data_IF_324008788947
#
_entry.id   IF_324008788947
#
_cell.length_a   1.000
_cell.length_b   1.000
_cell.length_c   1.000
_cell.angle_alpha   90.00
_cell.angle_beta   90.00
_cell.angle_gamma   90.00
#
_symmetry.space_group_name_H-M   'P 1'
#
loop_
_entity.id
_entity.type
_entity.pdbx_description
1 polymer ?
#
# COMPACT_ATOMS: atom_id res chain seq x y z
N UNK A 1 31.91 3.68 24.54
CA UNK A 1 31.70 4.47 22.75
C UNK A 1 32.06 2.87 21.58
N UNK A 2 30.90 2.57 20.93
CA UNK A 2 30.98 1.56 20.47
C UNK A 2 29.89 0.98 19.61
N UNK A 3 29.77 0.29 18.75
CA UNK A 3 28.98 -0.30 17.89
C UNK A 3 27.70 0.22 17.74
N UNK A 4 27.18 1.65 18.03
CA UNK A 4 25.45 1.36 18.01
C UNK A 4 25.47 2.47 17.19
N UNK A 5 26.62 3.61 15.97
CA UNK A 5 27.09 4.40 15.24
C UNK A 5 26.60 3.89 14.41
N UNK A 6 26.12 2.26 13.30
CA UNK A 6 26.31 1.21 12.36
C UNK A 6 24.95 0.89 12.03
N UNK A 7 23.97 0.60 13.18
CA UNK A 7 22.65 0.23 13.02
C UNK A 7 21.81 1.37 12.23
N UNK A 8 21.86 2.33 13.07
CA UNK A 8 20.85 3.86 12.97
C UNK A 8 21.19 4.39 11.59
N UNK A 9 22.49 4.58 10.76
CA UNK A 9 22.48 5.10 9.94
C UNK A 9 22.15 3.80 8.70
N UNK A 10 22.27 2.60 8.71
CA UNK A 10 21.79 1.73 7.54
C UNK A 10 20.32 1.43 7.32
N UNK A 11 19.09 1.82 8.33
CA UNK A 11 18.05 1.97 7.49
C UNK A 11 17.23 2.93 7.25
N UNK A 12 17.92 4.21 6.97
CA UNK A 12 18.00 4.94 6.56
C UNK A 12 18.41 5.65 4.56
N UNK A 13 19.77 4.30 4.58
CA UNK A 13 19.56 4.34 3.19
C UNK A 13 19.22 3.72 2.32
N UNK A 14 18.78 2.76 2.55
CA UNK A 14 18.00 1.37 1.97
C UNK A 14 16.90 1.67 0.87
N UNK A 15 16.40 2.72 0.76
CA UNK A 15 14.85 3.02 0.38
C UNK A 15 15.20 4.47 -0.23
N UNK A 16 15.96 4.75 -0.64
CA UNK A 16 16.69 5.94 -1.64
C UNK A 16 17.29 5.31 -2.84
N UNK A 17 17.23 4.37 -3.08
CA UNK A 17 17.67 3.97 -4.72
C UNK A 17 16.24 4.68 -5.47
N UNK A 18 15.95 5.49 -5.28
CA UNK A 18 15.28 6.32 -6.52
C UNK A 18 16.25 6.14 -7.31
N UNK A 19 15.96 5.69 -8.60
CA UNK A 19 16.74 5.84 -9.54
C UNK A 19 16.42 7.13 -9.67
N UNK A 20 17.78 8.02 -9.79
CA UNK A 20 17.51 9.80 -9.57
C UNK A 20 17.66 9.10 -11.45
N UNK A 21 16.30 10.05 -11.99
CA UNK A 21 16.51 9.79 -13.52
C UNK A 21 17.75 9.57 -14.24
N UNK A 22 18.38 8.97 -14.50
CA UNK A 22 19.80 8.85 -15.03
C UNK A 22 20.08 10.25 -15.60
N UNK A 23 20.21 11.25 -15.47
CA UNK A 23 21.01 12.28 -16.30
C UNK A 23 21.77 11.57 -17.19
N UNK A 24 21.84 10.82 -18.34
CA UNK A 24 21.57 10.12 -19.55
C UNK A 24 21.36 11.44 -19.72
N UNK A 25 21.48 12.54 -20.06
CA UNK A 25 21.74 13.66 -20.91
C UNK A 25 20.75 12.16 -22.32
N UNK A 26 19.71 12.00 -22.43
CA UNK A 26 19.02 12.01 -23.60
C UNK A 26 19.07 13.68 -23.68
N UNK A 27 20.36 13.32 -25.15
CA UNK A 27 20.77 14.41 -26.39
C UNK A 27 19.34 14.74 -26.72
N UNK A 28 18.22 15.62 -25.99
CA UNK A 28 17.45 16.32 -26.67
C UNK A 28 17.74 17.11 -28.09
N UNK A 29 17.24 16.98 -28.78
CA UNK A 29 17.34 17.41 -30.14
C UNK A 29 17.18 19.21 -29.46
N UNK A 30 18.44 19.66 -30.05
CA UNK A 30 18.91 21.03 -29.70
C UNK A 30 17.67 21.98 -30.52
N UNK A 31 17.01 23.06 -29.99
CA UNK A 31 16.16 23.93 -30.53
C UNK A 31 16.04 24.19 -31.65
N UNK A 32 17.36 24.15 -32.32
CA UNK A 32 17.56 24.25 -33.87
C UNK A 32 16.79 23.71 -34.63
N UNK A 33 17.09 22.21 -34.02
CA UNK A 33 16.86 21.09 -34.71
C UNK A 33 14.67 20.64 -34.57
N UNK A 34 14.57 21.09 -33.16
CA UNK A 34 13.20 21.34 -33.27
C UNK A 34 12.58 21.87 -33.89
N UNK A 35 12.83 23.24 -34.66
CA UNK A 35 12.76 24.62 -35.75
C UNK A 35 12.36 23.86 -36.82
N UNK A 36 13.73 23.20 -37.25
CA UNK A 36 13.94 22.86 -38.49
C UNK A 36 12.80 21.59 -39.11
N UNK A 37 12.28 20.67 -37.67
CA UNK A 37 11.52 19.91 -37.76
C UNK A 37 10.42 20.80 -38.07
N UNK A 38 9.89 21.63 -37.07
CA UNK A 38 8.41 22.56 -37.37
C UNK A 38 8.04 23.22 -38.89
N UNK A 39 9.62 23.60 -39.32
CA UNK A 39 9.61 24.19 -40.40
C UNK A 39 8.79 22.97 -41.72
N UNK A 40 9.49 22.00 -41.06
CA UNK A 40 9.34 20.91 -42.36
C UNK A 40 7.91 20.78 -42.33
N UNK A 41 7.36 20.01 -40.82
CA UNK A 41 6.36 19.84 -41.06
C UNK A 41 4.87 20.86 -41.10
N UNK A 42 5.13 22.55 -41.15
CA UNK A 42 4.53 23.17 -41.85
C UNK A 42 4.68 23.39 -42.97
N UNK A 43 6.21 22.95 -43.81
CA UNK A 43 6.09 22.70 -45.15
C UNK A 43 4.91 21.60 -45.83
N UNK A 44 5.05 20.57 -44.86
CA UNK A 44 4.08 19.32 -45.24
C UNK A 44 2.89 19.13 -44.51
N UNK A 45 1.94 20.10 -44.32
CA UNK A 45 1.25 19.71 -42.92
C UNK A 45 0.14 18.78 -43.34
N UNK A 46 -0.25 17.89 -44.45
CA UNK A 46 -0.80 16.60 -44.30
C UNK A 46 0.32 15.24 -43.78
N UNK A 47 1.49 15.59 -43.55
CA UNK A 47 2.42 14.61 -43.66
C UNK A 47 2.47 13.82 -41.71
N UNK A 48 1.54 13.09 -41.75
CA UNK A 48 1.72 12.55 -40.66
C UNK A 48 2.72 12.48 -39.50
N UNK A 49 3.88 11.67 -41.00
CA UNK A 49 4.81 10.95 -39.76
C UNK A 49 5.75 12.59 -39.13
N UNK A 50 6.13 13.07 -40.14
CA UNK A 50 7.06 14.62 -39.66
C UNK A 50 6.17 15.14 -38.40
N UNK A 51 4.74 15.23 -38.24
CA UNK A 51 4.52 15.93 -37.03
C UNK A 51 4.47 14.60 -35.74
N UNK A 52 4.02 13.24 -36.08
CA UNK A 52 4.81 12.36 -34.96
C UNK A 52 6.59 12.84 -34.30
N UNK A 53 7.35 12.90 -35.55
CA UNK A 53 8.64 13.26 -35.34
C UNK A 53 8.66 14.33 -34.66
N UNK A 54 8.08 15.56 -34.99
CA UNK A 54 8.05 16.94 -34.33
C UNK A 54 7.16 16.56 -32.55
N UNK A 55 6.21 16.39 -32.57
CA UNK A 55 5.45 15.96 -31.31
C UNK A 55 5.95 15.23 -30.58
N UNK A 56 6.56 14.29 -30.73
CA UNK A 56 7.69 13.22 -29.86
C UNK A 56 9.12 14.21 -29.59
N UNK A 57 9.67 14.83 -30.68
CA UNK A 57 10.89 15.94 -30.15
C UNK A 57 10.26 16.97 -29.21
N UNK A 58 9.70 17.07 -29.79
CA UNK A 58 9.18 18.45 -28.08
C UNK A 58 8.28 17.69 -27.00
N UNK A 59 7.73 16.92 -26.99
CA UNK A 59 7.49 16.33 -25.92
C UNK A 59 8.61 15.80 -24.58
N UNK A 60 9.74 15.15 -25.71
CA UNK A 60 11.06 14.76 -24.56
C UNK A 60 11.87 15.88 -24.38
N UNK A 61 11.41 17.40 -25.41
CA UNK A 61 12.10 18.56 -24.36
C UNK A 61 11.15 19.10 -23.33
N UNK A 62 10.02 18.55 -23.04
CA UNK A 62 8.90 19.23 -21.94
C UNK A 62 8.28 20.05 -23.00
N UNK A 63 7.76 20.44 -24.32
CA UNK A 63 6.84 21.35 -24.36
C UNK A 63 6.09 20.51 -25.29
N UNK A 64 5.35 20.24 -24.24
CA UNK A 64 3.55 19.14 -24.28
C UNK A 64 2.72 20.45 -25.40
N UNK A 65 2.82 21.40 -24.97
CA UNK A 65 1.72 22.77 -25.82
C UNK A 65 2.11 22.99 -27.17
N UNK A 66 3.12 22.91 -27.72
CA UNK A 66 4.02 22.88 -28.94
C UNK A 66 3.79 20.92 -29.77
N UNK A 67 3.66 20.42 -28.88
CA UNK A 67 3.27 18.58 -29.09
C UNK A 67 2.63 18.88 -29.25
N UNK A 68 1.58 19.31 -28.04
CA UNK A 68 -0.24 18.68 -28.57
C UNK A 68 -0.97 19.68 -30.18
N UNK A 69 -0.38 21.13 -29.52
CA UNK A 69 -1.20 22.06 -31.16
C UNK A 69 -0.62 21.19 -32.41
N UNK A 70 0.70 21.05 -32.66
CA UNK A 70 0.79 20.27 -33.61
C UNK A 70 -0.08 18.62 -34.20
N UNK A 71 -0.14 17.86 -32.91
CA UNK A 71 -1.14 16.59 -32.97
C UNK A 71 -2.57 16.97 -33.51
N UNK A 72 -3.11 17.98 -32.46
CA UNK A 72 -4.29 18.73 -32.67
C UNK A 72 -4.75 19.17 -33.94
N UNK A 73 -3.79 19.72 -35.18
CA UNK A 73 -3.77 20.65 -36.04
C UNK A 73 -3.89 18.90 -37.85
N UNK A 74 -3.44 18.45 -36.95
CA UNK A 74 -4.00 16.83 -37.53
C UNK A 74 -4.43 16.31 -37.64
N UNK A 75 -5.45 16.48 -36.59
CA UNK A 75 -7.30 15.57 -36.46
C UNK A 75 -7.89 16.91 -37.24
N UNK A 76 -7.51 17.52 -37.84
CA UNK A 76 -8.20 18.81 -39.14
C UNK A 76 -8.03 17.98 -40.40
N UNK A 77 -6.99 16.93 -40.71
CA UNK A 77 -6.95 16.44 -41.78
C UNK A 77 -6.82 15.17 -41.79
N UNK A 78 -6.94 14.64 -40.55
CA UNK A 78 -6.97 12.89 -40.04
C UNK A 78 -8.05 13.06 -39.01
N UNK A 79 -9.58 13.02 -39.05
CA UNK A 79 -10.33 12.84 -38.28
C UNK A 79 -11.01 11.51 -38.05
N UNK A 80 -10.64 10.92 -36.84
CA UNK A 80 -10.84 9.79 -36.12
C UNK A 80 -9.43 8.55 -35.99
N UNK A 81 -8.35 9.28 -35.71
CA UNK A 81 -7.20 8.38 -36.45
C UNK A 81 -6.29 7.88 -34.61
N UNK A 82 -6.90 6.59 -34.51
CA UNK A 82 -6.99 6.03 -32.82
C UNK A 82 -4.96 6.63 -32.95
N UNK A 83 -4.16 6.48 -33.87
CA UNK A 83 -2.68 6.85 -33.02
C UNK A 83 -2.60 8.53 -32.96
N UNK A 84 -2.82 9.30 -33.63
CA UNK A 84 -3.53 10.36 -33.42
C UNK A 84 -4.61 10.31 -31.87
N UNK A 85 -5.37 10.30 -31.71
CA UNK A 85 -5.98 10.01 -30.54
C UNK A 85 -5.08 9.24 -29.02
N UNK A 86 -4.36 8.41 -29.68
CA UNK A 86 -3.85 7.70 -28.34
C UNK A 86 -2.32 8.74 -27.81
N UNK A 87 -1.61 9.41 -28.84
CA UNK A 87 -0.74 10.59 -28.46
C UNK A 87 -1.17 11.31 -27.86
N UNK A 88 -2.14 12.32 -28.25
CA UNK A 88 -3.39 13.06 -27.47
C UNK A 88 -3.27 13.22 -26.11
N UNK A 89 -3.75 11.90 -25.91
CA UNK A 89 -4.58 11.37 -24.75
C UNK A 89 -2.80 11.29 -23.95
N UNK A 90 -1.75 10.79 -24.23
CA UNK A 90 -0.67 10.68 -23.56
C UNK A 90 -0.02 11.99 -23.04
N UNK A 91 -0.10 13.03 -24.47
CA UNK A 91 0.52 14.45 -24.07
C UNK A 91 -0.30 15.19 -23.00
N UNK A 92 -2.07 14.89 -22.89
CA UNK A 92 -2.77 15.63 -22.38
C UNK A 92 -2.79 14.88 -20.87
N UNK A 93 -2.49 13.48 -20.92
CA UNK A 93 -2.20 13.17 -19.38
C UNK A 93 -1.29 13.35 -19.07
N UNK A 94 0.32 13.81 -19.92
CA UNK A 94 1.71 14.19 -19.22
C UNK A 94 1.30 15.98 -18.77
N UNK A 95 0.46 16.58 -19.44
CA UNK A 95 0.36 18.08 -19.26
C UNK A 95 -0.50 17.98 -18.07
N UNK A 96 -1.12 17.42 -17.43
CA UNK A 96 -1.82 17.45 -16.41
C UNK A 96 -3.37 17.68 -16.58
N UNK A 97 -3.95 17.32 -17.64
CA UNK A 97 -5.04 17.47 -18.44
C UNK A 97 -6.17 15.89 -18.56
N UNK A 98 -6.22 15.69 -17.20
CA UNK A 98 -6.50 14.11 -17.04
C UNK A 98 -7.95 13.96 -17.83
N UNK A 99 -9.40 14.64 -17.33
CA UNK A 99 -10.50 14.66 -18.41
C UNK A 99 -10.43 14.73 -19.88
N UNK A 100 -9.25 15.08 -20.47
CA UNK A 100 -9.36 15.82 -21.87
C UNK A 100 -8.31 14.36 -22.04
N UNK A 101 -7.15 14.53 -21.71
CA UNK A 101 -6.59 12.66 -21.94
C UNK A 101 -7.30 11.85 -21.51
N UNK A 102 -8.59 11.64 -20.89
CA UNK A 102 -9.46 10.53 -20.45
C UNK A 102 -10.48 10.33 -21.86
N UNK A 103 -10.98 11.54 -22.18
CA UNK A 103 -11.88 11.25 -23.53
C UNK A 103 -11.03 11.08 -25.15
N UNK A 104 -9.70 11.26 -24.84
CA UNK A 104 -9.09 10.89 -25.77
C UNK A 104 -8.81 9.35 -25.74
N UNK A 105 -8.40 9.14 -24.95
CA UNK A 105 -8.31 7.44 -24.42
C UNK A 105 -9.68 6.36 -24.65
N UNK A 106 -10.61 6.70 -24.18
CA UNK A 106 -12.07 6.87 -24.24
C UNK A 106 -12.22 6.58 -25.98
N UNK A 107 -12.27 7.45 -26.96
CA UNK A 107 -11.95 7.72 -28.39
C UNK A 107 -11.46 6.71 -28.99
N UNK A 108 -9.88 5.95 -28.35
CA UNK A 108 -8.96 5.33 -28.67
C UNK A 108 -9.82 3.65 -28.85
N UNK A 109 -10.17 3.40 -27.31
CA UNK A 109 -11.09 2.19 -26.84
C UNK A 109 -12.34 2.22 -27.99
N UNK A 110 -12.78 3.46 -28.36
CA UNK A 110 -14.42 2.75 -28.72
C UNK A 110 -13.82 2.62 -30.63
N UNK A 111 -12.67 2.70 -30.89
CA UNK A 111 -12.91 2.25 -32.31
C UNK A 111 -12.32 0.79 -32.50
N UNK A 112 -12.91 -0.01 -33.22
CA UNK A 112 -13.05 -1.65 -33.18
C UNK A 112 -11.46 -1.64 -34.27
N UNK A 113 -10.65 -1.44 -34.85
CA UNK A 113 -9.75 -1.01 -35.67
C UNK A 113 -8.12 -1.06 -35.05
N UNK A 114 -8.62 -0.86 -33.37
CA UNK A 114 -7.26 -0.33 -32.62
C UNK A 114 -6.46 -2.02 -32.24
N UNK A 115 -5.21 -1.98 -32.84
CA UNK A 115 -4.53 -3.34 -32.52
C UNK A 115 -4.54 -3.55 -30.89
N UNK A 116 -5.03 -4.54 -30.47
CA UNK A 116 -4.81 -5.17 -28.94
C UNK A 116 -3.56 -4.75 -28.14
N UNK A 117 -2.42 -4.60 -28.57
CA UNK A 117 -1.33 -4.05 -27.55
C UNK A 117 -1.07 -2.68 -27.56
N UNK A 118 -2.07 -1.69 -28.55
CA UNK A 118 -2.39 -0.22 -28.28
C UNK A 118 -3.84 -0.12 -27.16
N UNK A 119 -4.93 -1.22 -26.88
CA UNK A 119 -5.85 -0.78 -26.47
C UNK A 119 -5.63 -1.38 -25.09
N UNK A 120 -4.60 -2.41 -24.52
CA UNK A 120 -4.08 -2.59 -22.99
C UNK A 120 -3.18 -1.54 -22.99
N UNK A 121 -2.36 -0.89 -23.80
CA UNK A 121 -1.77 0.30 -23.37
C UNK A 121 -2.53 1.47 -22.97
N UNK A 122 -3.70 2.04 -23.49
CA UNK A 122 -4.61 2.89 -23.30
C UNK A 122 -5.62 2.93 -22.05
N UNK A 123 -5.63 1.06 -22.02
CA UNK A 123 -6.34 0.78 -20.78
C UNK A 123 -5.28 1.11 -19.46
N UNK A 124 -4.28 0.90 -19.55
CA UNK A 124 -2.99 1.45 -18.53
C UNK A 124 -2.87 2.67 -18.19
N UNK A 125 -3.22 3.56 -19.73
CA UNK A 125 -3.66 4.98 -18.95
C UNK A 125 -5.15 5.47 -18.16
N UNK A 126 -5.87 4.93 -19.01
CA UNK A 126 -7.02 5.12 -17.88
C UNK A 126 -7.57 4.34 -16.59
N UNK A 127 -6.42 3.36 -16.27
CA UNK A 127 -6.19 2.74 -15.25
C UNK A 127 -5.50 4.21 -14.27
N UNK A 128 -4.50 4.31 -14.81
CA UNK A 128 -3.67 6.04 -14.06
C UNK A 128 -4.32 6.97 -14.07
N UNK A 129 -4.91 6.98 -15.09
CA UNK A 129 -6.27 8.47 -14.66
C UNK A 129 -7.03 8.06 -14.04
N UNK A 130 -7.48 6.83 -13.62
CA UNK A 130 -8.63 6.77 -12.46
C UNK A 130 -7.88 6.78 -10.96
N UNK A 131 -6.51 6.84 -10.61
CA UNK A 131 -5.79 6.46 -9.72
C UNK A 131 -5.08 8.15 -9.71
N UNK A 132 -5.46 9.05 -11.07
CA UNK A 132 -4.86 10.15 -10.47
C UNK A 132 -5.94 11.12 -10.38
N UNK A 133 -6.96 10.79 -11.33
CA UNK A 133 -7.79 12.10 -11.22
C UNK A 133 -8.80 11.79 -10.02
N UNK A 134 -8.37 12.31 -9.11
CA UNK A 134 -9.70 12.94 -7.93
C UNK A 134 -10.62 11.11 -7.53
N UNK A 135 -9.45 10.67 -6.44
CA UNK A 135 -10.91 9.48 -6.35
C UNK A 135 -11.43 10.22 -6.14
N UNK A 136 -12.54 8.91 -5.38
CA UNK A 136 -13.96 9.40 -5.57
C UNK A 136 -14.19 10.18 -3.89
N UNK A 137 -15.11 11.67 -3.71
CA UNK A 137 -14.93 12.12 -2.31
C UNK A 137 -15.89 10.77 -1.48
N UNK A 138 -16.24 9.65 -1.38
CA UNK A 138 -16.44 8.46 -0.75
C UNK A 138 -15.98 7.46 -1.42
N UNK A 139 -15.45 6.63 -0.46
CA UNK A 139 -15.05 4.77 -0.80
C UNK A 139 -15.65 4.35 0.31
N UNK A 140 -15.70 2.97 0.40
CA UNK A 140 -15.80 1.96 1.24
C UNK A 140 -15.85 0.70 0.91
N UNK A 141 -15.36 0.05 1.84
CA UNK A 141 -15.43 -1.63 1.88
C UNK A 141 -15.23 -2.55 3.32
N UNK A 142 -16.06 -3.47 2.91
CA UNK A 142 -16.62 -4.88 4.56
C UNK A 142 -15.42 -6.27 3.57
N UNK A 143 -15.19 -6.21 4.15
CA UNK A 143 -14.69 -7.41 3.96
C UNK A 143 -15.11 -8.50 5.64
N UNK A 144 -15.98 -9.57 5.19
CA UNK A 144 -16.32 -10.37 6.13
C UNK A 144 -15.83 -11.69 5.84
N UNK A 145 -14.99 -12.82 6.37
CA UNK A 145 -14.60 -13.89 6.41
C UNK A 145 -14.57 -15.17 7.65
N UNK A 146 -14.92 -16.03 7.64
CA UNK A 146 -14.61 -17.39 8.40
C UNK A 146 -13.17 -18.01 7.95
N UNK A 147 -12.44 -17.51 9.53
CA UNK A 147 -11.34 -18.26 9.29
C UNK A 147 -10.96 -19.09 10.35
N UNK A 148 -9.91 -20.45 9.77
CA UNK A 148 -9.69 -21.60 10.82
C UNK A 148 -8.16 -20.65 10.87
N UNK A 149 -7.45 -21.07 11.63
CA UNK A 149 -6.07 -21.12 12.36
C UNK A 149 -5.54 -22.13 13.29
N UNK A 150 -4.23 -22.91 12.83
CA UNK A 150 -3.76 -23.63 13.22
C UNK A 150 -3.68 -23.52 14.89
N UNK A 151 -3.16 -22.31 14.85
CA UNK A 151 -2.32 -21.99 16.05
C UNK A 151 -3.05 -20.21 16.58
N UNK A 152 -4.48 -20.51 16.94
CA UNK A 152 -5.10 -18.99 17.13
C UNK A 152 -4.70 -17.78 18.53
N UNK A 153 -4.19 -18.94 19.52
CA UNK A 153 -3.77 -17.71 20.39
C UNK A 153 -2.39 -17.61 20.51
N UNK A 154 -1.41 -17.67 19.19
CA UNK A 154 -0.15 -17.65 18.77
C UNK A 154 0.48 -17.79 20.29
N UNK A 155 0.12 -19.75 20.64
CA UNK A 155 1.39 -20.12 21.99
C UNK A 155 2.39 -20.77 21.41
N UNK A 156 3.03 -20.80 22.11
CA UNK A 156 4.41 -21.88 22.10
C UNK A 156 4.03 -23.20 21.37
N UNK A 157 5.16 -23.46 20.34
CA UNK A 157 4.87 -24.63 19.64
C UNK A 157 5.39 -26.14 20.46
N UNK A 158 5.72 -25.54 21.31
CA UNK A 158 6.83 -26.83 22.37
C UNK A 158 5.88 -26.54 24.14
N UNK A 159 5.71 -27.39 24.84
CA UNK A 159 5.26 -27.30 25.80
C UNK A 159 6.46 -27.53 27.21
N UNK A 160 7.69 -27.50 26.33
CA UNK A 160 8.86 -27.43 27.52
C UNK A 160 9.19 -26.15 27.14
N UNK A 161 9.75 -24.96 27.93
CA UNK A 161 10.10 -23.78 28.11
C UNK A 161 11.13 -23.57 28.73
N UNK A 162 12.39 -22.98 28.72
CA UNK A 162 13.48 -22.25 29.82
C UNK A 162 12.81 -20.55 30.05
N UNK A 163 12.60 -21.04 31.46
CA UNK A 163 12.70 -19.63 32.10
C UNK A 163 13.85 -19.41 33.42
N UNK A 164 14.79 -18.76 32.81
CA UNK A 164 16.55 -18.08 33.57
C UNK A 164 16.79 -19.32 33.98
N UNK A 165 17.14 -20.11 33.10
CA UNK A 165 17.84 -21.61 33.07
C UNK A 165 17.16 -22.62 33.81
N UNK A 166 16.04 -22.78 33.92
CA UNK A 166 15.06 -23.83 34.86
C UNK A 166 14.13 -23.91 33.71
N UNK A 167 13.90 -25.15 33.18
CA UNK A 167 13.14 -26.15 32.12
C UNK A 167 11.33 -26.07 33.56
N UNK A 168 10.66 -25.24 32.44
CA UNK A 168 9.47 -25.45 32.78
C UNK A 168 8.55 -26.24 31.87
N UNK A 169 7.35 -27.16 32.30
CA UNK A 169 6.69 -27.83 31.29
C UNK A 169 4.75 -26.83 31.71
N UNK A 170 4.52 -26.08 30.67
CA UNK A 170 3.10 -25.60 30.14
C UNK A 170 2.33 -26.47 30.56
N UNK A 171 1.09 -25.87 31.05
CA UNK A 171 -0.20 -27.06 30.88
C UNK A 171 -0.98 -26.17 29.49
N UNK A 172 -1.50 -27.67 28.98
CA UNK A 172 -2.25 -27.55 27.37
C UNK A 172 -3.24 -26.39 26.99
N UNK A 173 -3.49 -25.63 27.95
CA UNK A 173 -3.90 -23.91 27.43
C UNK A 173 -3.14 -23.12 27.72
N UNK A 174 -1.53 -23.32 27.59
CA UNK A 174 -0.31 -22.37 27.42
C UNK A 174 0.49 -22.56 26.18
N UNK A 175 0.11 -23.88 25.14
CA UNK A 175 0.46 -23.79 24.22
C UNK A 175 -0.49 -23.76 23.01
N UNK A 176 0.68 -23.70 21.97
CA UNK A 176 -0.40 -23.17 20.50
C UNK A 176 -1.75 -24.51 20.18
N UNK A 177 -3.30 -23.57 20.15
CA UNK A 177 -4.29 -24.54 20.22
C UNK A 177 -4.81 -23.68 18.62
N UNK A 178 -5.57 -24.90 17.88
CA UNK A 178 -6.06 -24.36 16.32
C UNK A 178 -7.96 -23.64 16.85
N UNK A 179 -7.99 -22.76 16.13
CA UNK A 179 -9.17 -22.15 16.46
C UNK A 179 -9.67 -21.82 14.84
N UNK A 180 -11.55 -21.30 15.15
CA UNK A 180 -12.66 -20.69 14.08
C UNK A 180 -12.88 -19.75 14.54
N UNK A 181 -12.85 -18.26 13.39
CA UNK A 181 -13.26 -17.27 14.25
C UNK A 181 -14.20 -16.51 12.83
N UNK A 182 -14.66 -16.02 13.60
CA UNK A 182 -15.22 -14.50 12.38
C UNK A 182 -14.35 -13.53 12.54
N UNK A 183 -14.10 -13.33 11.13
CA UNK A 183 -12.57 -11.69 10.97
C UNK A 183 -13.79 -10.82 10.05
N UNK A 184 -13.73 -9.80 10.28
CA UNK A 184 -14.58 -8.38 9.88
C UNK A 184 -13.56 -7.12 9.43
N UNK A 185 -13.15 -6.79 8.55
CA UNK A 185 -12.48 -5.54 8.42
C UNK A 185 -13.43 -4.57 7.77
N UNK A 186 -13.27 -3.38 8.12
CA UNK A 186 -14.09 -2.41 7.29
C UNK A 186 -13.18 -1.31 6.78
N UNK A 187 -13.08 -0.55 5.67
CA UNK A 187 -12.49 0.67 5.70
C UNK A 187 -13.21 1.54 5.07
N UNK A 188 -13.21 3.12 5.14
CA UNK A 188 -14.14 3.87 4.41
C UNK A 188 -12.65 5.18 4.27
N UNK A 189 -13.07 5.98 3.33
CA UNK A 189 -12.32 6.88 2.84
C UNK A 189 -13.35 7.91 2.22
N UNK A 190 -13.32 9.26 3.15
CA UNK A 190 -13.58 10.54 2.84
C UNK A 190 -13.14 11.84 2.61
N UNK A 191 -13.31 12.13 1.53
CA UNK A 191 -12.55 13.56 1.02
C UNK A 191 -13.47 14.87 0.92
N UNK A 192 -13.01 15.86 1.19
CA UNK A 192 -14.30 17.04 0.58
C UNK A 192 -12.97 18.43 0.42
N UNK A 193 -13.32 18.29 -1.22
CA UNK A 193 -12.54 19.87 -1.90
C UNK A 193 -12.60 20.85 -1.06
N UNK A 194 -11.25 21.57 -0.89
CA UNK A 194 -11.34 22.96 -0.57
C UNK A 194 -11.31 23.29 -1.79
N UNK A 195 -12.15 24.48 -1.60
CA UNK A 195 -12.48 25.54 -2.93
C UNK A 195 -11.22 26.22 -3.53
N UNK A 196 -10.28 25.77 -2.68
CA UNK A 196 -8.98 26.97 -3.12
C UNK A 196 -8.00 25.96 -3.39
N UNK A 197 -7.33 25.67 -4.70
CA UNK A 197 -5.99 25.49 -4.86
C UNK A 197 -5.80 23.38 -5.07
N UNK A 198 -7.12 22.75 -5.27
CA UNK A 198 -7.24 21.42 -4.71
C UNK A 198 -6.56 21.40 -3.37
N UNK A 199 -7.05 21.89 -2.60
CA UNK A 199 -6.43 21.14 -1.34
C UNK A 199 -7.70 20.35 -0.58
N UNK A 200 -8.05 19.47 0.30
CA UNK A 200 -9.05 18.98 0.60
C UNK A 200 -8.93 18.38 2.17
N UNK A 201 -10.32 18.25 2.66
CA UNK A 201 -10.19 17.84 4.23
C UNK A 201 -10.47 16.08 3.81
N UNK A 202 -9.57 14.92 4.56
CA UNK A 202 -9.68 14.07 4.48
C UNK A 202 -10.04 13.25 5.68
N UNK A 203 -10.82 12.20 5.63
CA UNK A 203 -11.14 11.28 6.65
C UNK A 203 -11.05 9.72 6.15
N UNK A 204 -10.31 9.29 7.04
CA UNK A 204 -9.90 7.62 6.86
C UNK A 204 -10.67 7.06 8.22
N UNK A 205 -10.97 5.46 8.30
CA UNK A 205 -11.52 4.52 9.16
C UNK A 205 -11.07 3.20 8.74
N UNK A 206 -11.00 2.37 9.63
CA UNK A 206 -10.22 1.10 9.82
C UNK A 206 -10.67 0.70 10.60
N UNK A 207 -11.80 -0.28 10.76
CA UNK A 207 -12.15 -1.15 11.66
C UNK A 207 -11.93 -2.67 11.69
N UNK A 208 -10.99 -3.61 12.14
CA UNK A 208 -10.70 -4.68 12.53
C UNK A 208 -11.66 -5.39 13.36
N UNK A 209 -12.20 -6.64 13.52
CA UNK A 209 -13.06 -7.41 14.26
C UNK A 209 -12.50 -8.85 14.06
N UNK A 210 -12.35 -9.72 15.34
CA UNK A 210 -11.97 -11.08 15.26
C UNK A 210 -12.88 -11.48 16.50
N UNK A 211 -13.81 -12.33 16.41
CA UNK A 211 -14.46 -13.10 17.23
C UNK A 211 -14.23 -14.87 16.92
N UNK A 212 -13.85 -15.32 17.63
CA UNK A 212 -13.68 -17.34 18.08
C UNK A 212 -15.17 -17.35 18.32
N UNK A 213 -15.08 -18.65 17.79
CA UNK A 213 -16.38 -19.46 18.01
C UNK A 213 -16.15 -20.28 19.42
N UNK A 214 -15.29 -20.53 19.59
CA UNK A 214 -14.70 -21.34 21.63
C UNK A 214 -14.65 -20.32 22.41
N UNK A 215 -15.05 -20.68 23.41
CA UNK A 215 -15.35 -19.70 24.73
C UNK A 215 -13.69 -19.80 25.16
N UNK A 216 -13.01 -20.69 24.97
CA UNK A 216 -11.62 -20.70 25.58
C UNK A 216 -10.94 -19.73 24.58
N UNK A 217 -10.95 -19.40 23.75
CA UNK A 217 -10.65 -18.46 22.81
C UNK A 217 -11.51 -17.22 22.84
N UNK A 218 -11.92 -16.57 23.91
CA UNK A 218 -12.91 -15.29 23.55
C UNK A 218 -11.92 -14.41 24.50
N UNK A 219 -10.96 -14.43 25.33
CA UNK A 219 -9.71 -13.70 25.84
C UNK A 219 -9.05 -13.38 24.73
N UNK A 220 -8.76 -13.71 23.81
CA UNK A 220 -8.14 -12.88 22.45
C UNK A 220 -9.22 -12.44 21.26
N UNK A 221 -10.55 -12.52 21.59
CA UNK A 221 -11.55 -11.36 20.74
C UNK A 221 -10.96 -10.53 20.79
N UNK A 222 -10.54 -9.81 19.05
CA UNK A 222 -10.06 -8.12 19.16
C UNK A 222 -11.03 -7.33 18.47
N UNK A 223 -11.39 -6.59 18.83
CA UNK A 223 -11.82 -5.29 18.21
C UNK A 223 -10.57 -4.18 17.80
N UNK A 224 -10.59 -3.70 16.85
CA UNK A 224 -9.33 -2.49 16.21
C UNK A 224 -10.22 -1.30 15.77
N UNK A 225 -10.05 -0.21 16.10
CA UNK A 225 -10.29 0.90 15.01
C UNK A 225 -9.44 1.61 14.91
N UNK A 226 -8.84 2.28 13.74
CA UNK A 226 -8.10 3.38 13.80
C UNK A 226 -9.13 4.82 13.03
N UNK A 227 -8.65 5.95 13.11
CA UNK A 227 -9.29 7.07 12.50
C UNK A 227 -7.92 7.61 12.17
N UNK A 228 -8.49 8.99 10.80
CA UNK A 228 -7.40 9.89 10.79
C UNK A 228 -8.34 10.76 10.24
N UNK A 229 -8.26 12.37 10.57
CA UNK A 229 -8.49 13.30 10.22
C UNK A 229 -7.94 14.40 9.58
N UNK A 230 -7.45 14.95 8.69
CA UNK A 230 -6.84 16.56 8.41
C UNK A 230 -6.49 17.12 6.95
N UNK A 231 -6.04 17.70 6.83
CA UNK A 231 -5.91 18.61 5.65
C UNK A 231 -4.96 17.51 5.00
N UNK A 232 -5.55 17.51 3.78
CA UNK A 232 -4.08 17.30 2.51
C UNK A 232 -4.07 18.25 1.43
N UNK A 233 -2.76 18.62 0.93
CA UNK A 233 -2.58 19.53 0.28
C UNK A 233 -2.05 19.26 -1.62
N UNK A 234 -2.28 19.61 -2.14
CA UNK A 234 -1.81 19.31 -3.54
C UNK A 234 -0.52 20.19 -3.56
N UNK A 235 0.72 19.75 -3.88
CA UNK A 235 2.00 19.80 -4.24
C UNK A 235 2.38 20.63 -5.56
N UNK A 236 1.95 20.67 -6.46
CA UNK A 236 1.78 21.26 -7.67
C UNK A 236 2.43 22.73 -7.20
N UNK A 237 2.05 23.67 -6.40
CA UNK A 237 2.47 24.82 -5.76
C UNK A 237 3.48 24.92 -5.85
N UNK A 238 4.55 24.05 -5.02
CA UNK A 238 5.77 23.61 -5.26
C UNK A 238 6.65 22.63 -6.14
N UNK A 239 6.27 23.00 -7.50
CA UNK A 239 6.68 22.16 -8.35
C UNK A 239 7.04 20.16 -8.58
N UNK A 240 5.98 20.03 -7.40
CA UNK A 240 5.97 18.33 -7.02
C UNK A 240 4.49 17.64 -7.73
N UNK A 241 4.51 17.67 -9.33
CA UNK A 241 3.57 17.05 -10.30
C UNK A 241 2.87 15.48 -9.52
N UNK A 242 1.89 15.77 -9.32
CA UNK A 242 0.73 14.54 -9.51
C UNK A 242 1.22 14.01 -8.45
N UNK A 243 1.50 15.24 -6.88
CA UNK A 243 1.92 14.77 -5.15
C UNK A 243 1.07 15.10 -4.52
N UNK A 244 0.74 14.60 -3.24
CA UNK A 244 -0.12 15.20 -2.20
C UNK A 244 0.63 14.93 -0.91
N UNK A 245 0.33 15.68 0.02
CA UNK A 245 1.40 15.82 1.17
C UNK A 245 -0.08 16.02 2.36
N UNK A 246 -0.70 14.94 3.15
CA UNK A 246 -1.54 15.18 4.44
C UNK A 246 -1.04 14.89 5.04
N UNK A 247 -1.60 15.91 6.40
CA UNK A 247 -1.21 15.88 7.54
C UNK A 247 -2.35 15.85 8.45
N UNK A 248 -2.12 15.05 9.77
CA UNK A 248 -3.37 14.16 10.07
C UNK A 248 -3.32 13.99 11.49
N UNK A 249 -4.25 14.50 12.22
CA UNK A 249 -4.15 13.54 13.61
C UNK A 249 -5.07 11.87 13.39
N UNK A 250 -4.47 11.38 14.07
CA UNK A 250 -4.69 9.80 14.01
C UNK A 250 -4.61 9.20 15.46
N UNK A 251 -5.84 8.40 15.73
CA UNK A 251 -6.39 7.74 16.71
C UNK A 251 -7.06 6.31 16.28
N UNK A 252 -6.24 5.30 17.48
CA UNK A 252 -6.65 3.67 17.58
C UNK A 252 -7.36 3.99 18.79
N UNK A 253 -8.08 2.33 18.91
CA UNK A 253 -8.82 1.84 19.91
C UNK A 253 -8.85 0.51 19.85
N UNK A 254 -8.45 -0.09 21.10
CA UNK A 254 -8.55 -1.06 21.14
C UNK A 254 -9.02 -1.83 21.69
N UNK A 255 -9.68 -3.07 21.61
CA UNK A 255 -10.65 -4.04 22.96
C UNK A 255 -9.89 -5.55 22.51
N UNK A 256 -9.77 -5.92 23.67
CA UNK A 256 -9.01 -7.46 23.84
C UNK A 256 -9.78 -8.12 24.75
N UNK A 257 -10.39 -9.30 24.40
CA UNK A 257 -11.29 -10.14 25.37
C UNK A 257 -12.72 -8.97 26.06
N UNK A 258 -13.16 -8.04 25.23
CA UNK A 258 -14.46 -7.51 25.82
C UNK A 258 -13.92 -6.25 26.52
N UNK A 259 -12.85 -6.43 26.87
CA UNK A 259 -11.98 -5.36 28.03
C UNK A 259 -11.23 -4.22 26.96
N UNK A 260 -11.20 -2.76 27.28
CA UNK A 260 -10.19 -1.81 27.02
C UNK A 260 -8.60 -2.58 26.86
N UNK A 261 -8.63 -2.49 25.60
CA UNK A 261 -6.79 -3.26 25.71
C UNK A 261 -6.07 -1.86 25.81
N UNK A 262 -6.30 -0.94 24.88
CA UNK A 262 -5.61 0.54 24.64
C UNK A 262 -6.27 1.50 23.90
N UNK A 263 -5.96 2.68 23.95
CA UNK A 263 -6.19 3.87 22.84
C UNK A 263 -4.60 4.44 22.70
N UNK A 264 -4.41 5.32 21.34
CA UNK A 264 -3.44 5.92 21.38
C UNK A 264 -3.83 7.05 19.95
N UNK A 265 -4.00 8.48 20.62
CA UNK A 265 -4.01 9.51 20.00
C UNK A 265 -2.39 10.08 19.41
N UNK A 266 -2.56 10.41 18.46
CA UNK A 266 -1.12 10.83 17.39
C UNK A 266 -1.36 11.87 16.48
N UNK A 267 -0.56 11.65 15.80
CA UNK A 267 -0.57 12.78 14.20
C UNK A 267 0.57 11.76 13.49
N UNK A 268 0.35 12.06 12.40
CA UNK A 268 0.99 11.41 10.98
C UNK A 268 0.89 12.41 9.87
N UNK A 269 1.99 12.08 9.12
CA UNK A 269 2.00 12.89 8.03
C UNK A 269 2.29 12.17 6.84
N UNK A 270 1.70 12.15 5.87
CA UNK A 270 1.62 11.37 4.43
C UNK A 270 1.98 11.71 3.16
N UNK A 271 2.91 11.16 2.37
CA UNK A 271 3.61 11.96 1.14
C UNK A 271 2.54 10.74 0.08
N UNK A 272 1.70 11.02 -0.64
CA UNK A 272 1.27 10.34 -1.99
C UNK A 272 1.44 10.65 -3.37
N UNK A 273 2.59 10.29 -3.88
CA UNK A 273 2.83 10.63 -5.53
C UNK A 273 2.84 9.38 -6.57
N UNK A 274 2.58 10.39 -7.57
CA UNK A 274 2.04 9.85 -8.61
C UNK A 274 3.00 10.03 -9.72
N UNK A 275 3.86 10.80 -9.76
CA UNK A 275 5.13 11.42 -10.60
C UNK A 275 5.67 10.84 -11.75
N UNK A 276 5.66 9.35 -10.73
CA UNK A 276 6.15 8.61 -12.27
C UNK A 276 5.00 7.50 -12.85
N UNK A 277 4.89 7.54 -13.80
CA UNK A 277 4.20 6.82 -14.83
C UNK A 277 3.42 5.74 -14.48
N UNK A 278 4.23 4.36 -14.37
CA UNK A 278 4.25 3.19 -13.83
C UNK A 278 4.46 2.57 -12.26
N UNK A 279 4.56 4.24 -11.22
CA UNK A 279 4.66 3.68 -10.11
C UNK A 279 3.96 4.75 -9.04
N UNK A 280 3.54 4.45 -8.36
CA UNK A 280 2.74 5.43 -6.64
C UNK A 280 3.75 5.11 -5.63
N UNK A 281 3.93 5.82 -4.78
CA UNK A 281 4.78 5.81 -3.68
C UNK A 281 3.80 6.34 -1.97
N UNK A 282 3.64 5.84 -1.35
CA UNK A 282 2.25 6.38 -0.23
C UNK A 282 3.56 6.21 0.61
N UNK A 283 3.83 7.06 1.20
CA UNK A 283 5.22 7.24 2.81
C UNK A 283 5.00 7.95 3.92
N UNK A 284 4.64 7.41 4.70
CA UNK A 284 3.97 7.87 6.05
C UNK A 284 4.83 8.13 7.46
N UNK A 285 4.99 9.18 7.69
CA UNK A 285 5.75 9.21 9.64
C UNK A 285 4.57 9.32 10.32
N UNK A 286 4.46 8.77 11.76
CA UNK A 286 3.52 8.69 12.38
C UNK A 286 3.93 8.59 13.59
N UNK A 287 3.39 9.54 14.51
CA UNK A 287 3.57 8.98 16.41
C UNK A 287 2.38 8.83 17.06
N UNK A 288 2.59 8.34 17.66
CA UNK A 288 0.93 8.13 18.73
C UNK A 288 2.23 7.19 19.93
N UNK A 289 0.77 8.19 21.38
CA UNK A 289 1.02 7.92 22.32
C UNK A 289 -0.18 6.29 23.02
N UNK A 290 0.50 5.35 23.36
CA UNK A 290 -0.61 4.20 23.42
C UNK A 290 -0.41 4.01 24.97
N UNK A 291 -2.08 4.28 25.36
CA UNK A 291 -2.03 4.29 26.62
C UNK A 291 -2.88 2.92 26.96
N UNK A 292 -2.06 1.64 27.26
CA UNK A 292 -2.46 0.69 27.09
C UNK A 292 -2.87 0.38 29.62
N UNK A 293 -4.09 -0.51 29.21
CA UNK A 293 -4.93 -0.50 30.62
C UNK A 293 -5.01 -2.16 31.03
N UNK A 294 -4.78 -1.91 32.42
CA UNK A 294 -4.68 -3.36 33.15
C UNK A 294 -6.08 -3.34 33.06
N UNK A 295 -6.12 -5.46 33.20
CA UNK A 295 -7.43 -5.60 33.12
C UNK A 295 -7.79 -6.94 34.02
N UNK A 296 -8.02 -7.94 35.01
CA UNK A 296 -7.94 -9.46 35.14
C UNK A 296 -7.14 -10.05 34.57
N UNK A 297 -6.93 -10.31 33.26
CA UNK A 297 -6.34 -11.30 32.39
C UNK A 297 -4.90 -10.58 32.25
N UNK A 298 -4.49 -9.05 32.08
CA UNK A 298 -3.31 -8.92 31.75
C UNK A 298 -3.26 -7.87 32.74
N UNK A 299 -3.13 -7.77 34.21
CA UNK A 299 -2.89 -7.01 35.07
C UNK A 299 -1.43 -5.90 35.12
N UNK A 300 -0.57 -5.91 34.42
CA UNK A 300 0.49 -5.50 34.31
C UNK A 300 0.67 -5.03 32.78
N UNK A 301 -0.79 -4.67 31.69
CA UNK A 301 -0.52 -4.38 30.37
C UNK A 301 -0.10 -2.74 30.15
N UNK A 302 -0.05 -2.18 31.22
CA UNK A 302 0.29 -0.52 31.61
C UNK A 302 1.74 -0.22 31.47
N UNK A 303 2.50 -1.28 31.69
CA UNK A 303 4.30 -1.51 31.57
C UNK A 303 4.48 -1.34 30.15
N UNK A 304 3.44 -1.41 29.48
CA UNK A 304 3.66 -1.04 27.79
C UNK A 304 3.14 0.20 26.90
N UNK A 305 2.81 0.95 28.12
CA UNK A 305 2.51 2.54 27.84
C UNK A 305 3.61 3.10 27.63
N UNK A 306 3.13 4.00 26.31
CA UNK A 306 4.60 5.18 25.52
C UNK A 306 4.17 5.29 24.62
N UNK A 307 5.44 5.82 23.95
CA UNK A 307 5.48 6.57 22.51
C UNK A 307 5.73 5.55 21.56
N UNK A 308 4.83 5.01 20.31
CA UNK A 308 4.87 4.93 18.88
C UNK A 308 5.81 5.77 18.23
N UNK A 309 6.55 5.30 17.15
CA UNK A 309 6.95 6.03 16.17
C UNK A 309 7.35 5.49 15.27
N UNK A 310 6.50 5.35 13.69
CA UNK A 310 6.39 4.22 12.50
C UNK A 310 7.24 5.57 11.46
N UNK A 311 7.96 5.46 10.56
CA UNK A 311 8.09 5.48 9.68
C UNK A 311 7.85 4.32 8.32
N UNK A 312 6.66 4.47 7.57
CA UNK A 312 6.73 3.56 6.18
C UNK A 312 6.59 3.57 5.11
N UNK A 313 7.02 3.16 4.22
CA UNK A 313 6.81 3.38 2.73
C UNK A 313 6.27 2.44 1.82
N UNK A 314 4.65 2.53 1.29
CA UNK A 314 4.51 0.92 0.46
C UNK A 314 4.42 1.96 -1.25
N UNK A 315 5.35 1.07 -2.08
CA UNK A 315 6.05 1.38 -3.26
C UNK A 315 4.60 0.53 -4.14
N UNK A 316 4.10 0.82 -5.34
CA UNK A 316 3.33 -0.29 -6.04
C UNK A 316 4.03 0.01 -7.52
N UNK A 317 4.48 -0.21 -7.88
CA UNK A 317 4.69 -0.90 -9.71
C UNK A 317 3.61 -1.53 -10.16
N UNK A 318 3.77 -0.83 -11.33
CA UNK A 318 2.26 -1.28 -12.45
C UNK A 318 3.33 -2.46 -13.83
N UNK A 319 3.66 -3.24 -13.68
CA UNK A 319 4.40 -4.19 -14.90
C UNK A 319 3.27 -4.09 -16.31
N UNK A 320 2.04 -4.22 -16.30
CA UNK A 320 1.06 -4.14 -17.10
C UNK A 320 -0.30 -4.10 -16.72
N UNK A 321 -1.28 -3.65 -17.49
CA UNK A 321 -2.46 -3.34 -17.08
C UNK A 321 -2.90 -4.91 -16.17
N UNK A 322 -3.18 -4.16 -15.14
CA UNK A 322 -3.42 -6.24 -14.03
C UNK A 322 -2.31 -6.53 -13.85
N UNK A 323 -1.08 -6.09 -13.66
CA UNK A 323 0.22 -7.04 -13.27
C UNK A 323 0.92 -6.06 -12.52
N UNK A 324 0.97 -5.48 -11.62
CA UNK A 324 0.93 -5.17 -10.12
C UNK A 324 2.47 -5.45 -8.96
N UNK A 325 3.40 -5.21 -8.56
CA UNK A 325 4.05 -5.49 -7.31
C UNK A 325 3.63 -4.41 -6.31
N UNK A 326 3.73 -5.04 -5.49
CA UNK A 326 3.80 -3.79 -4.02
C UNK A 326 5.15 -4.45 -3.14
N UNK A 327 5.62 -3.59 -2.60
CA UNK A 327 6.87 -3.57 -1.52
C UNK A 327 6.41 -2.71 -0.56
N UNK A 328 6.37 -3.05 0.34
CA UNK A 328 6.40 -2.28 1.95
C UNK A 328 7.28 -2.01 2.84
N UNK A 329 7.65 -1.51 3.34
CA UNK A 329 8.97 -1.64 4.08
C UNK A 329 8.56 -0.19 5.70
N UNK A 330 8.66 -0.97 6.78
CA UNK A 330 8.97 0.24 7.94
C UNK A 330 9.78 -0.04 8.76
N UNK A 331 10.20 0.90 9.72
CA UNK A 331 10.56 1.20 10.52
C UNK A 331 10.02 1.41 11.87
N UNK A 332 9.98 0.96 13.12
CA UNK A 332 9.41 1.76 14.24
C UNK A 332 9.72 1.40 15.61
N UNK A 333 9.41 2.35 16.31
CA UNK A 333 10.11 2.41 17.43
C UNK A 333 8.90 2.58 18.54
N UNK A 334 9.26 1.29 19.93
CA UNK A 334 8.52 1.77 20.45
C UNK A 334 9.11 1.97 22.18
N UNK A 335 8.84 2.88 22.34
CA UNK A 335 9.24 3.53 23.88
C UNK A 335 7.90 3.10 24.85
N UNK A 336 8.16 2.06 25.84
CA UNK A 336 7.23 1.68 26.82
C UNK A 336 7.86 2.05 28.56
N UNK A 337 6.73 2.08 29.24
CA UNK A 337 6.98 2.79 30.16
C UNK A 337 8.17 1.98 31.13
N UNK A 338 8.41 0.56 30.85
CA UNK A 338 9.60 -0.98 31.42
C UNK A 338 10.10 -0.74 29.56
N UNK A 339 11.84 -1.04 30.23
CA UNK A 339 12.92 -1.19 28.69
C UNK A 339 12.52 -2.74 28.26
N UNK A 340 11.99 -3.61 28.60
CA UNK A 340 12.02 -4.76 28.28
C UNK A 340 10.82 -5.27 27.16
N UNK A 341 9.33 -3.57 27.18
CA UNK A 341 9.13 -3.60 26.51
C UNK A 341 9.40 -2.65 24.88
N UNK A 342 10.40 -1.86 25.18
CA UNK A 342 10.40 -1.33 24.26
C UNK A 342 11.83 -1.84 23.42
N UNK A 343 11.11 -1.46 22.18
CA UNK A 343 11.45 -2.37 20.80
C UNK A 343 12.18 -1.51 19.48
N UNK A 344 12.44 -1.91 18.88
CA UNK A 344 12.89 -1.62 17.43
C UNK A 344 12.24 -2.61 16.34
N UNK A 345 11.45 -1.87 15.65
CA UNK A 345 10.69 -3.42 14.92
C UNK A 345 11.04 -2.66 13.08
N UNK A 346 11.89 -4.15 12.38
CA UNK A 346 12.02 -3.29 10.97
C UNK A 346 11.00 -4.53 10.17
N UNK A 347 10.08 -4.17 9.34
CA UNK A 347 9.42 -5.11 8.45
C UNK A 347 9.74 -5.02 6.73
N UNK A 348 10.05 -5.99 5.76
CA UNK A 348 10.01 -5.51 4.42
C UNK A 348 8.92 -6.91 4.28
N UNK A 349 7.93 -6.26 2.81
CA UNK A 349 7.38 -6.96 2.33
C UNK A 349 7.29 -6.91 0.82
N UNK A 350 7.31 -7.93 0.07
CA UNK A 350 6.93 -8.12 -1.19
C UNK A 350 5.43 -8.80 -1.62
N UNK A 351 4.80 -8.22 -2.48
CA UNK A 351 3.31 -8.97 -3.10
C UNK A 351 3.38 -8.77 -5.03
N UNK A 352 2.68 -9.47 -5.08
CA UNK A 352 1.91 -9.27 -6.47
C UNK A 352 0.87 -9.69 -6.62
N UNK A 353 0.05 -8.79 -7.41
CA UNK A 353 -1.31 -8.89 -7.90
C UNK A 353 -1.57 -9.51 -9.68
N UNK A 354 -2.01 -10.41 -9.78
CA UNK A 354 -2.31 -10.67 -11.42
C UNK A 354 -3.43 -10.84 -11.29
N UNK A 355 -3.99 -9.69 -12.41
CA UNK A 355 -5.73 -10.10 -13.10
C UNK A 355 -5.48 -10.30 -13.84
N UNK A 356 -6.38 -11.51 -14.35
CA UNK A 356 -6.40 -11.81 -15.53
C UNK A 356 -8.01 -12.74 -15.85
N UNK A 357 -8.54 -12.78 -17.06
CA UNK A 357 -9.88 -13.50 -17.08
C UNK A 357 -10.05 -14.41 -16.62
N UNK A 358 -11.52 -14.13 -16.03
CA UNK A 358 -11.73 -15.72 -15.70
C UNK A 358 -12.33 -16.71 -16.38
N UNK A 359 -11.77 -17.80 -15.92
CA UNK A 359 -11.84 -18.96 -16.48
C UNK A 359 -13.29 -19.80 -16.46
N UNK A 360 -13.97 -19.53 -15.35
CA UNK A 360 -15.01 -20.48 -15.05
C UNK A 360 -16.69 -19.57 -15.25
N UNK A 361 -16.74 -18.24 -14.67
CA UNK A 361 -17.78 -17.77 -15.01
C UNK A 361 -17.68 -16.85 -16.28
N UNK A 362 -18.73 -16.33 -17.04
CA UNK A 362 -18.79 -16.26 -18.46
C UNK A 362 -17.94 -14.60 -18.74
N UNK A 363 -17.00 -14.92 -18.61
CA UNK A 363 -16.62 -13.85 -18.62
C UNK A 363 -16.25 -12.66 -18.02
N UNK A 364 -17.68 -12.16 -17.59
CA UNK A 364 -18.18 -10.76 -17.21
C UNK A 364 -17.00 -10.01 -16.42
N UNK A 365 -16.29 -10.47 -15.57
CA UNK A 365 -15.59 -10.03 -14.48
C UNK A 365 -14.28 -10.79 -14.38
N UNK A 366 -12.67 -9.61 -14.72
CA UNK A 366 -11.75 -10.63 -14.21
C UNK A 366 -11.27 -10.91 -12.67
N UNK A 367 -10.96 -12.31 -12.67
CA UNK A 367 -10.06 -12.32 -11.31
C UNK A 367 -8.47 -11.63 -10.85
N UNK A 368 -8.26 -11.72 -9.75
CA UNK A 368 -7.08 -11.22 -9.27
C UNK A 368 -6.40 -12.41 -8.82
N UNK A 369 -5.46 -12.81 -8.63
CA UNK A 369 -4.57 -13.77 -7.93
C UNK A 369 -3.52 -12.73 -7.16
N UNK A 370 -3.33 -13.15 -5.53
CA UNK A 370 -2.37 -11.83 -5.07
C UNK A 370 -1.43 -13.28 -4.46
N UNK A 371 -0.29 -12.74 -4.44
CA UNK A 371 0.45 -13.60 -3.59
C UNK A 371 2.18 -12.76 -3.31
N UNK A 372 2.19 -13.03 -1.76
CA UNK A 372 3.21 -12.08 -0.94
C UNK A 372 3.46 -12.58 0.05
N UNK A 373 4.96 -12.06 0.62
CA UNK A 373 5.64 -12.43 1.85
C UNK A 373 6.29 -11.54 2.17
N UNK A 374 6.68 -11.46 3.76
CA UNK A 374 7.89 -10.68 4.42
C UNK A 374 8.17 -11.15 5.40
N UNK A 375 9.20 -10.21 5.63
CA UNK A 375 10.22 -10.88 7.00
C UNK A 375 9.91 -9.60 8.37
N UNK A 376 9.86 -9.53 9.18
CA UNK A 376 9.38 -8.58 10.65
C UNK A 376 10.63 -9.43 11.32
N UNK A 377 11.66 -7.96 11.62
CA UNK A 377 12.55 -8.47 13.43
C UNK A 377 12.36 -7.39 14.01
N UNK A 378 12.17 -8.08 15.17
CA UNK A 378 12.11 -7.03 16.80
C UNK A 378 13.49 -7.37 17.49
N UNK A 379 13.91 -6.64 17.91
CA UNK A 379 14.61 -6.34 18.86
C UNK A 379 14.47 -5.24 20.26
N UNK A 380 13.90 -6.19 21.49
CA UNK A 380 13.88 -5.56 22.27
C UNK A 380 15.21 -5.21 23.07
N UNK A 381 15.26 -3.54 24.24
CA UNK A 381 15.84 -2.82 24.33
C UNK A 381 17.07 -3.48 25.59
N UNK A 382 15.88 -4.61 26.95
CA UNK A 382 16.50 -4.66 27.84
C UNK A 382 15.66 -6.08 27.94
N UNK A 383 16.45 -7.20 28.54
CA UNK A 383 16.05 -8.62 28.82
C UNK A 383 14.51 -8.41 30.40
N UNK A 384 13.70 -8.82 29.88
CA UNK A 384 12.27 -9.53 30.68
C UNK A 384 13.04 -10.21 31.60
N UNK A 385 13.29 -10.08 33.07
CA UNK A 385 13.50 -10.83 34.08
C UNK A 385 12.77 -11.62 34.56
N UNK A 386 11.60 -11.62 33.85
CA UNK A 386 10.57 -12.74 34.45
C UNK A 386 11.01 -14.37 33.67
N UNK A 387 11.70 -13.93 32.49
CA UNK A 387 11.93 -15.24 31.43
C UNK A 387 13.26 -15.22 31.23
N UNK A 388 14.04 -14.47 30.89
CA UNK A 388 15.37 -14.01 30.67
C UNK A 388 16.35 -12.97 31.44
N UNK A 389 16.91 -13.13 32.58
CA UNK A 389 17.37 -11.87 33.00
C UNK A 389 19.12 -11.78 32.47
N UNK A 390 19.11 -12.38 31.44
CA UNK A 390 20.80 -12.08 30.86
C UNK A 390 20.77 -11.26 29.23
N UNK A 391 19.14 -12.17 28.25
CA UNK A 391 19.25 -11.94 26.85
C UNK A 391 18.03 -10.92 26.81
N UNK A 392 18.00 -9.90 26.08
CA UNK A 392 16.94 -9.50 25.80
C UNK A 392 16.15 -10.12 24.47
N UNK A 393 14.73 -10.32 24.73
CA UNK A 393 13.35 -11.24 23.18
C UNK A 393 14.18 -10.03 21.85
N UNK A 394 14.67 -11.05 21.14
CA UNK A 394 14.82 -10.71 19.60
C UNK A 394 13.69 -11.66 18.68
N UNK A 395 12.81 -11.75 18.06
CA UNK A 395 12.28 -12.07 17.21
C UNK A 395 12.11 -11.73 15.72
N UNK A 396 12.44 -13.21 14.93
CA UNK A 396 12.22 -13.10 13.34
C UNK A 396 11.00 -14.07 13.27
N UNK A 397 9.84 -13.16 12.29
CA UNK A 397 9.12 -13.90 12.37
C UNK A 397 9.15 -13.48 9.96
N UNK A 398 8.43 -14.86 9.51
CA UNK A 398 8.45 -14.65 8.19
C UNK A 398 7.14 -15.17 7.93
N UNK A 399 6.28 -14.39 7.11
CA UNK A 399 5.36 -15.28 6.78
C UNK A 399 4.96 -15.21 5.09
N UNK A 400 3.83 -15.66 4.18
CA UNK A 400 3.66 -15.96 2.99
C UNK A 400 2.17 -15.90 3.20
N UNK A 401 1.49 -15.35 2.15
CA UNK A 401 0.47 -15.54 2.20
C UNK A 401 -0.02 -15.78 0.04
N UNK A 402 -1.39 -16.08 -0.05
CA UNK A 402 -1.96 -16.40 -1.49
C UNK A 402 -3.54 -16.23 -0.97
N UNK A 403 -4.09 -15.34 -2.09
CA UNK A 403 -5.46 -14.40 -1.98
C UNK A 403 -5.74 -15.06 -3.81
N UNK A 404 -7.26 -15.22 -3.92
CA UNK A 404 -7.98 -15.21 -5.06
C UNK A 404 -9.01 -14.13 -4.96
N UNK A 405 -9.03 -12.73 -5.68
CA UNK A 405 -10.23 -12.19 -5.33
C UNK A 405 -11.26 -12.75 -6.44
N UNK A 406 -11.85 -12.95 -6.23
CA UNK A 406 -13.10 -13.41 -7.34
C UNK A 406 -14.39 -12.77 -7.32
N UNK A 407 -14.27 -11.84 -8.44
CA UNK A 407 -15.44 -10.81 -8.50
C UNK A 407 -16.87 -11.99 -8.72
N UNK A 408 -18.24 -11.27 -8.48
CA UNK A 408 -19.37 -12.42 -8.48
C UNK A 408 -20.41 -11.06 -8.92
N UNK A 409 -20.46 -10.17 -8.31
CA UNK A 409 -20.42 -9.00 -9.28
C UNK A 409 -20.15 -7.50 -8.80
N UNK A 410 -20.46 -6.46 -9.54
CA UNK A 410 -19.82 -5.24 -9.53
C UNK A 410 -18.81 -4.80 -8.50
N UNK A 411 -19.53 -5.09 -7.58
CA UNK A 411 -19.41 -4.61 -6.03
C UNK A 411 -19.28 -5.94 -5.26
N UNK A 412 -19.43 -6.63 -5.51
CA UNK A 412 -19.10 -7.75 -4.65
C UNK A 412 -17.87 -9.10 -4.84
N UNK A 413 -17.18 -9.86 -4.48
CA UNK A 413 -15.88 -10.65 -4.61
C UNK A 413 -15.61 -11.80 -3.41
N UNK A 414 -15.91 -12.92 -3.75
CA UNK A 414 -15.19 -13.89 -2.99
C UNK A 414 -14.00 -14.00 -2.95
N UNK A 415 -13.31 -13.96 -1.77
CA UNK A 415 -11.69 -14.16 -1.40
C UNK A 415 -11.20 -15.01 -0.63
N UNK A 416 -11.63 -16.25 -1.19
CA UNK A 416 -10.36 -17.51 -0.57
C UNK A 416 -8.89 -17.04 -0.46
N UNK A 417 -8.37 -17.59 0.93
CA UNK A 417 -6.90 -16.65 1.07
C UNK A 417 -6.51 -17.69 1.97
N UNK A 418 -5.17 -18.14 2.17
CA UNK A 418 -4.27 -18.98 3.24
C UNK A 418 -3.14 -18.20 3.01
N UNK A 419 -2.63 -18.49 4.73
CA UNK A 419 -1.33 -17.65 5.36
C UNK A 419 -0.68 -18.72 5.79
N UNK A 420 0.78 -18.50 5.40
CA UNK A 420 1.38 -19.14 6.78
C UNK A 420 2.58 -18.16 7.32
N UNK A 421 2.50 -18.24 8.95
CA UNK A 421 3.23 -17.41 9.49
C UNK A 421 4.46 -18.53 10.68
N UNK A 422 5.79 -18.13 10.76
CA UNK A 422 7.10 -18.80 11.52
C UNK A 422 7.43 -17.78 11.91
N UNK A 423 7.31 -17.60 13.41
CA UNK A 423 7.88 -16.62 14.35
C UNK A 423 8.85 -17.24 15.74
N UNK A 424 10.27 -17.26 15.24
CA UNK A 424 11.56 -17.80 15.89
C UNK A 424 12.13 -16.60 17.22
N UNK A 425 11.98 -16.88 18.11
CA UNK A 425 12.64 -15.84 18.91
C UNK A 425 13.52 -16.67 20.02
N UNK A 426 14.36 -15.75 20.31
CA UNK A 426 15.34 -16.62 21.62
C UNK A 426 14.37 -16.56 23.01
N UNK A 427 13.27 -16.56 23.20
CA UNK A 427 12.36 -16.88 24.40
C UNK A 427 11.84 -17.66 23.72
N UNK A 428 11.72 -19.08 23.97
CA UNK A 428 10.73 -20.45 23.92
C UNK A 428 9.07 -20.18 24.29
N UNK A 429 8.77 -18.99 24.77
CA UNK A 429 7.48 -18.48 24.87
C UNK A 429 6.95 -17.95 23.94
N UNK A 430 7.56 -17.55 22.89
CA UNK A 430 7.69 -16.65 22.01
C UNK A 430 7.62 -17.74 20.23
N UNK A 431 7.99 -18.53 20.20
CA UNK A 431 8.08 -19.20 19.43
C UNK A 431 7.27 -19.86 18.20
N UNK A 432 6.47 -19.75 17.81
CA UNK A 432 4.94 -20.31 16.98
C UNK A 432 5.16 -20.71 15.77
N UNK A 433 4.26 -21.53 15.21
CA UNK A 433 3.89 -20.87 13.74
C UNK A 433 1.89 -21.46 13.53
N UNK A 434 1.80 -20.70 12.50
CA UNK A 434 0.30 -20.47 11.86
C UNK A 434 0.05 -20.87 10.94
N UNK A 435 -0.92 -21.68 10.12
CA UNK A 435 -1.36 -21.42 8.98
C UNK A 435 -2.42 -21.63 9.20
N UNK A 436 -2.87 -20.12 8.32
CA UNK A 436 -4.23 -19.39 8.71
C UNK A 436 -4.94 -19.75 7.65
N UNK A 437 -6.28 -20.66 6.99
CA UNK A 437 -7.13 -20.65 6.01
C UNK A 437 -8.36 -19.50 6.27
N UNK A 438 -8.63 -18.83 5.39
CA UNK A 438 -10.10 -18.46 5.11
C UNK A 438 -11.12 -18.13 3.96
N UNK A 439 -11.80 -18.13 3.98
CA UNK A 439 -13.27 -17.60 2.99
C UNK A 439 -14.04 -16.43 3.30
N UNK A 440 -13.42 -15.36 2.63
CA UNK A 440 -13.81 -14.57 3.42
C UNK A 440 -15.06 -13.92 1.75
N UNK A 441 -15.73 -13.10 1.95
CA UNK A 441 -17.11 -11.96 1.13
C UNK A 441 -16.56 -11.05 1.14
N UNK A 442 -15.99 -10.05 0.16
CA UNK A 442 -15.54 -8.45 0.14
C UNK A 442 -16.59 -7.86 -0.68
N UNK A 443 -17.17 -6.51 -0.13
CA UNK A 443 -18.47 -5.51 -0.39
C UNK A 443 -17.44 -4.44 -0.89
N UNK A 444 -17.75 -3.94 -1.66
CA UNK A 444 -17.61 -2.27 -2.13
C UNK A 444 -18.28 -1.30 -2.43
N UNK A 445 -18.32 -0.37 -1.74
CA UNK A 445 -19.40 0.62 -1.84
C UNK A 445 -19.06 2.03 -2.89
#
# INVERSE_FOLDING_TARGET
MGSWAKVAIAAAVGCLILGAPGTGSAAGLSEQQREAMLQQMIARPNDLDLAFEYAHASADAGDYEGAISALERMLIYAPNTPRIQFELGVLYYKLGAYDVARSYFEQVLANPSVPNDVAEQVRLYIQQLAIAADPPPFSASIFSAIRWESNANFGPGSNSVTLNGIDFTLGDQSVGRPGWSALNIGTLHYSHDLKQQGDRLEFDFLAYSTIYFDDELSDIDLDFFEFTFGPSFNMKRFAWDQTRLFVYGIGDLAYLGYDSYFYAPGAGVRLLSFSATQSVLDARLETRYRDFQDNSDLPTNSLRTGWQTRLGANYSYYFTPGFVMTTQAYVQREDAEVSFYSDWELALSLGFAWTFKNPVWNAQYPLTWQVGGGIIRRDYDDPDPTINIYESERDDTWWTRTALVIPVAETWALVPQVEYRDQQSNYDLRTFDDLTTLLGVQKRF
#
